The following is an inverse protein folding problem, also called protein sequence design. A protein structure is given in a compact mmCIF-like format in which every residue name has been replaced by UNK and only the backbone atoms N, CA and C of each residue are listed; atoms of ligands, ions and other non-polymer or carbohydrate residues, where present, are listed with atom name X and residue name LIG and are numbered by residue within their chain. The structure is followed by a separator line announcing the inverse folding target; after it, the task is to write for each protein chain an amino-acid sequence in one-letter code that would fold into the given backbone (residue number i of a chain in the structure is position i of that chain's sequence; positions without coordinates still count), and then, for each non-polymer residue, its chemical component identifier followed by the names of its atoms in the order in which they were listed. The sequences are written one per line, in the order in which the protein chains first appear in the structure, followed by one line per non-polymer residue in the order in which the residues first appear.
data_IF_889512553388
#
_entry.id   IF_889512553388
#
_cell.length_a   1.000
_cell.length_b   1.000
_cell.length_c   1.000
_cell.angle_alpha   90.00
_cell.angle_beta   90.00
_cell.angle_gamma   90.00
#
_symmetry.space_group_name_H-M   'P 1'
#
loop_
_entity.id
_entity.type
_entity.pdbx_description
1 polymer ?
#
# COMPACT_ATOMS: atom_id res chain seq x y z
N UNK A 1 30.25 -36.60 -22.66
CA UNK A 1 30.14 -34.73 -22.20
C UNK A 1 28.82 -35.10 -21.79
N UNK A 2 29.04 -34.78 -20.04
CA UNK A 2 27.92 -34.13 -19.36
C UNK A 2 26.35 -34.86 -19.38
N UNK A 3 25.60 -34.91 -18.68
CA UNK A 3 24.66 -34.90 -18.23
C UNK A 3 24.22 -33.68 -17.35
N UNK A 4 22.54 -34.18 -17.44
CA UNK A 4 21.08 -33.22 -17.16
C UNK A 4 20.67 -32.15 -17.82
N UNK A 5 19.39 -32.76 -18.07
CA UNK A 5 18.11 -32.44 -17.90
C UNK A 5 17.54 -31.46 -16.70
N UNK A 6 17.22 -30.39 -17.16
CA UNK A 6 16.90 -29.00 -15.87
C UNK A 6 15.89 -28.51 -16.85
N UNK A 7 14.77 -27.37 -15.99
CA UNK A 7 13.54 -27.92 -15.70
C UNK A 7 12.24 -27.41 -16.32
N UNK A 8 11.12 -27.14 -16.82
CA UNK A 8 10.42 -26.69 -17.08
C UNK A 8 9.87 -26.17 -15.82
N UNK A 9 10.25 -24.77 -15.62
CA UNK A 9 9.56 -23.54 -14.50
C UNK A 9 7.87 -23.89 -15.01
N UNK A 10 6.88 -24.38 -14.30
CA UNK A 10 5.77 -23.73 -14.24
C UNK A 10 5.81 -23.01 -13.37
N UNK A 11 5.46 -21.14 -13.82
CA UNK A 11 5.05 -20.11 -13.24
C UNK A 11 3.25 -19.69 -13.62
N UNK A 12 2.28 -20.54 -12.27
CA UNK A 12 1.41 -20.50 -11.53
C UNK A 12 0.85 -18.81 -12.53
N UNK A 13 -0.37 -19.13 -12.88
CA UNK A 13 -1.73 -18.42 -12.95
C UNK A 13 -1.66 -17.10 -11.83
N UNK A 14 -0.73 -15.94 -12.17
CA UNK A 14 -1.36 -14.87 -10.78
C UNK A 14 -2.53 -14.47 -10.53
N UNK A 15 -3.14 -14.92 -10.06
CA UNK A 15 -4.73 -14.71 -10.05
C UNK A 15 -4.72 -13.74 -9.23
N UNK A 16 -5.01 -12.33 -10.38
CA UNK A 16 -5.24 -11.51 -10.17
C UNK A 16 -6.73 -11.31 -9.70
N UNK A 17 -6.70 -11.31 -8.98
CA UNK A 17 -8.52 -10.88 -8.05
C UNK A 17 -8.31 -9.32 -7.94
N UNK A 18 -8.38 -8.66 -8.73
CA UNK A 18 -8.29 -7.40 -9.05
C UNK A 18 -9.88 -7.38 -8.62
N UNK A 19 -10.03 -7.26 -7.31
CA UNK A 19 -11.35 -6.23 -6.94
C UNK A 19 -11.26 -4.84 -7.09
N UNK A 20 -11.61 -5.34 -8.45
CA UNK A 20 -12.66 -3.91 -8.64
C UNK A 20 -13.42 -3.37 -8.37
N UNK A 21 -13.13 -2.66 -7.20
CA UNK A 21 -13.88 -2.05 -6.36
C UNK A 21 -14.25 -0.83 -7.18
N UNK A 22 -15.50 -0.62 -7.96
CA UNK A 22 -16.23 0.44 -8.51
C UNK A 22 -15.95 1.74 -8.42
N UNK A 23 -15.33 2.60 -9.40
CA UNK A 23 -14.71 3.88 -9.52
C UNK A 23 -15.60 5.13 -8.88
N UNK A 24 -17.14 4.68 -7.85
CA UNK A 24 -17.26 5.63 -6.77
C UNK A 24 -16.39 5.58 -5.38
N UNK A 25 -15.41 4.55 -5.50
CA UNK A 25 -14.46 4.82 -4.07
C UNK A 25 -13.75 5.86 -4.07
N UNK A 26 -13.87 7.21 -2.96
CA UNK A 26 -13.54 8.41 -3.19
C UNK A 26 -11.77 8.02 -2.72
N UNK A 27 -10.99 8.93 -3.05
CA UNK A 27 -9.43 8.64 -3.06
C UNK A 27 -9.04 8.57 -1.52
N UNK A 28 -9.92 8.90 -0.32
CA UNK A 28 -9.52 8.12 0.70
C UNK A 28 -9.53 6.86 1.15
N UNK A 29 -10.44 6.34 0.49
CA UNK A 29 -10.95 4.99 0.90
C UNK A 29 -10.25 3.86 -0.13
N UNK A 30 -9.58 4.14 -1.63
CA UNK A 30 -8.79 3.54 -1.89
C UNK A 30 -7.01 3.87 -1.31
N UNK A 31 -7.35 5.01 -1.00
CA UNK A 31 -5.61 5.08 0.06
C UNK A 31 -5.56 3.88 1.66
N UNK A 32 -7.05 3.59 2.40
CA UNK A 32 -6.96 3.43 3.38
C UNK A 32 -7.06 1.67 2.98
N UNK A 33 -7.70 1.10 1.95
CA UNK A 33 -7.54 -0.01 1.64
C UNK A 33 -6.29 -0.47 1.29
N UNK A 34 -5.51 0.61 0.54
CA UNK A 34 -4.14 0.18 0.46
C UNK A 34 -3.32 0.03 1.47
N UNK A 35 -3.48 1.12 2.73
CA UNK A 35 -2.84 0.82 3.88
C UNK A 35 -3.69 -0.35 4.91
N UNK A 36 -4.32 -0.60 4.61
CA UNK A 36 -5.52 -2.06 5.24
C UNK A 36 -4.51 -3.26 4.74
N UNK A 37 -4.21 -2.71 3.62
CA UNK A 37 -3.09 -4.33 2.61
C UNK A 37 -2.08 -4.57 3.25
N UNK A 38 -1.39 -3.37 4.35
CA UNK A 38 0.06 -3.01 5.24
C UNK A 38 0.38 -2.70 4.06
N UNK A 39 0.67 -2.21 2.92
CA UNK A 39 1.30 -1.26 2.11
C UNK A 39 1.98 0.00 2.68
N UNK A 40 2.71 0.51 2.15
CA UNK A 40 4.05 1.28 2.94
C UNK A 40 3.92 2.54 1.94
N UNK A 41 3.34 3.64 1.87
CA UNK A 41 3.84 4.81 1.07
C UNK A 41 4.45 6.10 1.94
N UNK A 42 5.73 6.66 0.95
CA UNK A 42 5.94 8.36 0.70
C UNK A 42 5.16 8.72 0.11
N UNK A 43 5.43 10.35 -0.26
CA UNK A 43 4.67 11.29 -0.97
C UNK A 43 4.89 10.47 -2.79
N UNK A 44 6.30 10.23 -3.10
CA UNK A 44 6.39 9.88 -4.92
C UNK A 44 6.21 8.57 -4.88
N UNK A 45 6.20 7.40 -4.04
CA UNK A 45 4.93 6.32 -4.20
C UNK A 45 3.85 6.37 -4.08
N UNK A 46 2.99 7.38 -3.27
CA UNK A 46 1.88 7.73 -3.42
C UNK A 46 1.14 8.58 -4.60
N UNK A 47 2.08 9.28 -5.26
CA UNK A 47 1.61 9.93 -6.46
C UNK A 47 1.52 8.96 -7.37
N UNK A 48 2.37 7.65 -7.47
CA UNK A 48 1.92 6.69 -8.49
C UNK A 48 1.01 5.80 -8.31
N UNK A 49 0.18 6.49 -7.40
CA UNK A 49 -1.48 5.87 -7.25
C UNK A 49 -2.00 6.39 -7.27
N UNK A 50 -2.02 7.85 -7.39
CA UNK A 50 -2.72 9.20 -7.38
C UNK A 50 -3.15 10.10 -6.37
N UNK A 51 -2.12 10.28 -5.55
CA UNK A 51 -2.16 10.70 -4.33
C UNK A 51 -1.02 12.04 -4.32
N UNK A 52 -1.30 13.22 -4.82
CA UNK A 52 -0.41 14.51 -4.66
C UNK A 52 -0.38 14.73 -3.34
N UNK A 53 -1.10 14.53 -2.51
CA UNK A 53 -1.06 14.77 -0.75
C UNK A 53 -1.14 14.30 -0.02
N UNK A 54 -0.12 13.58 -0.21
CA UNK A 54 0.11 12.81 1.01
C UNK A 54 -0.26 12.82 2.45
N UNK A 55 0.67 13.59 3.03
CA UNK A 55 0.33 14.15 4.55
C UNK A 55 -1.12 14.70 4.66
N UNK A 56 -2.33 14.98 3.86
CA UNK A 56 -3.43 15.49 3.86
C UNK A 56 -4.26 14.61 4.39
N UNK A 57 -4.47 13.83 3.00
CA UNK A 57 -4.85 11.91 3.27
C UNK A 57 -4.42 11.72 4.58
N UNK A 58 -3.56 11.54 5.00
CA UNK A 58 -3.20 10.46 6.46
C UNK A 58 -3.96 11.21 7.69
N UNK A 59 -3.82 12.55 7.44
CA UNK A 59 -4.79 13.73 8.25
C UNK A 59 -6.50 13.29 8.41
N UNK A 60 -6.72 13.20 6.90
CA UNK A 60 -8.34 13.24 6.93
C UNK A 60 -8.44 11.55 7.45
N UNK A 61 -7.76 10.48 7.20
CA UNK A 61 -7.84 9.44 7.69
C UNK A 61 -8.22 9.17 9.22
N UNK A 62 -7.20 9.83 9.84
CA UNK A 62 -6.88 9.79 11.24
C UNK A 62 -8.30 10.07 11.94
N UNK A 63 -8.71 11.57 11.21
CA UNK A 63 -9.63 12.08 12.26
C UNK A 63 -11.22 11.62 11.33
N UNK A 64 -11.19 10.92 10.00
CA UNK A 64 -12.60 10.05 10.13
C UNK A 64 -12.54 8.72 10.79
N UNK A 65 -11.85 8.21 10.45
CA UNK A 65 -11.36 6.78 11.30
C UNK A 65 -11.22 6.44 12.65
N UNK A 66 -10.45 7.72 13.14
CA UNK A 66 -9.65 7.44 14.73
C UNK A 66 -8.52 6.37 14.49
N UNK A 67 -7.73 6.60 13.33
CA UNK A 67 -6.48 5.52 13.66
C UNK A 67 -5.46 6.15 13.45
N UNK A 68 -4.33 5.54 13.84
CA UNK A 68 -2.90 5.88 14.22
C UNK A 68 -1.78 5.65 12.89
N UNK A 69 -1.06 6.44 12.10
CA UNK A 69 0.11 6.14 10.96
C UNK A 69 1.19 6.11 11.86
N UNK A 70 2.16 5.09 11.92
CA UNK A 70 3.58 5.00 12.25
C UNK A 70 4.26 5.68 10.85
N UNK A 71 5.28 6.70 11.08
CA UNK A 71 6.35 7.45 10.16
C UNK A 71 7.37 7.08 10.69
N UNK A 72 8.52 7.08 9.30
CA UNK A 72 10.21 7.15 9.40
C UNK A 72 10.14 8.57 8.33
N UNK A 73 11.46 8.58 8.66
CA UNK A 73 12.46 9.40 7.74
C UNK A 73 13.20 8.29 6.98
N UNK A 74 12.94 8.18 5.48
CA UNK A 74 13.62 7.26 4.44
C UNK A 74 14.27 8.34 3.77
N UNK A 75 15.82 7.92 2.85
CA UNK A 75 16.19 8.34 1.88
C UNK A 75 15.82 8.06 0.29
N UNK A 76 15.19 8.47 -0.47
CA UNK A 76 14.51 8.00 -1.87
C UNK A 76 15.80 8.67 -2.72
N UNK A 77 15.88 7.72 -3.97
CA UNK A 77 16.45 8.30 -5.13
C UNK A 77 15.54 9.44 -5.97
N UNK A 78 16.22 10.60 -6.12
CA UNK A 78 15.25 11.61 -7.32
C UNK A 78 15.50 11.37 -8.38
N UNK A 79 14.74 11.66 -9.70
CA UNK A 79 15.25 11.96 -11.00
C UNK A 79 16.62 13.01 -11.17
N UNK A 80 17.07 13.60 -10.81
CA UNK A 80 18.33 14.30 -10.67
C UNK A 80 19.38 12.94 -9.76
N UNK A 81 18.95 11.78 -9.84
CA UNK A 81 20.26 11.10 -9.30
C UNK A 81 20.65 11.37 -8.05
N UNK A 82 20.12 12.23 -7.22
CA UNK A 82 20.91 12.53 -5.76
C UNK A 82 19.31 12.25 -4.66
N UNK A 83 19.75 11.82 -3.62
CA UNK A 83 19.07 11.28 -2.41
C UNK A 83 17.91 12.89 -1.69
N UNK A 84 16.83 11.90 -1.51
CA UNK A 84 15.59 13.29 -0.92
C UNK A 84 15.48 12.77 0.47
N UNK A 85 15.16 13.29 1.54
CA UNK A 85 14.67 12.65 2.53
C UNK A 85 13.18 12.76 2.96
N UNK A 86 12.46 11.79 2.47
CA UNK A 86 10.46 11.61 2.92
C UNK A 86 10.32 11.24 3.90
N UNK A 87 9.20 11.24 4.23
CA UNK A 87 8.56 10.80 5.37
C UNK A 87 7.62 9.76 4.73
N UNK A 88 8.06 8.45 5.40
CA UNK A 88 7.26 6.97 5.13
C UNK A 88 6.63 6.81 5.88
N UNK A 89 5.25 6.55 5.86
CA UNK A 89 3.83 5.93 6.54
C UNK A 89 3.56 4.60 5.97
N UNK A 90 2.67 3.80 6.89
CA UNK A 90 2.18 3.07 7.28
C UNK A 90 1.47 2.24 8.91
N UNK A 91 0.47 1.87 8.45
CA UNK A 91 -0.15 1.19 9.64
C UNK A 91 0.41 0.07 10.45
N UNK A 92 -0.04 0.01 11.38
CA UNK A 92 0.65 -1.57 12.54
C UNK A 92 -0.55 -1.65 13.73
N UNK A 93 -0.43 -2.82 14.08
CA UNK A 93 -1.30 -3.04 15.23
C UNK A 93 -2.70 -2.78 15.09
N UNK A 94 -3.19 -2.32 16.11
CA UNK A 94 -4.64 -1.57 16.51
C UNK A 94 -5.26 -0.89 14.96
N UNK A 95 -4.22 0.09 14.54
CA UNK A 95 -4.58 0.55 13.31
C UNK A 95 -4.89 -0.07 12.22
N UNK A 96 -3.73 -1.52 12.15
CA UNK A 96 -4.07 -2.14 10.87
C UNK A 96 -5.29 -2.43 10.83
N UNK A 97 -5.37 -3.62 12.31
CA UNK A 97 -6.98 -4.25 12.26
C UNK A 97 -8.06 -3.45 12.05
N UNK A 98 -8.12 -2.07 12.48
CA UNK A 98 -9.35 -1.55 12.17
C UNK A 98 -9.67 -1.17 10.56
N UNK A 99 -8.03 -0.64 10.17
CA UNK A 99 -8.58 -0.46 8.49
C UNK A 99 -9.09 -1.53 8.16
N UNK A 100 -8.28 -2.68 8.25
CA UNK A 100 -9.12 -4.10 7.61
C UNK A 100 -9.95 -4.15 8.04
N UNK A 101 -10.82 -4.06 9.45
CA UNK A 101 -12.35 -4.20 9.46
C UNK A 101 -13.43 -3.25 8.65
N UNK A 102 -12.80 -1.98 8.43
CA UNK A 102 -13.43 -0.91 7.70
C UNK A 102 -13.27 -0.89 6.43
N UNK A 103 -12.41 -1.57 5.79
CA UNK A 103 -12.24 -2.08 4.63
C UNK A 103 -13.05 -3.78 3.95
N UNK A 104 -12.89 -3.93 4.68
CA UNK A 104 -13.89 -5.61 4.77
C UNK A 104 -12.57 -6.49 4.23
N UNK A 105 -11.44 -5.74 4.57
CA UNK A 105 -10.40 -7.26 4.03
C UNK A 105 -9.97 -7.83 5.23
N UNK A 106 -10.45 -7.96 6.25
CA UNK A 106 -10.66 -8.77 7.64
C UNK A 106 -11.86 -10.34 7.49
N UNK A 107 -12.83 -9.90 6.45
CA UNK A 107 -13.88 -11.08 5.88
C UNK A 107 -13.32 -11.81 5.05
N UNK A 108 -12.64 -11.70 4.25
CA UNK A 108 -12.17 -12.82 3.08
C UNK A 108 -10.54 -13.73 3.32
N UNK A 109 -10.71 -13.84 4.84
CA UNK A 109 -9.77 -14.85 5.13
C UNK A 109 -10.24 -16.05 5.76
N UNK A 110 -11.05 -16.63 5.61
CA UNK A 110 -12.48 -17.47 6.26
C UNK A 110 -12.81 -18.30 4.88
#
# INVERSE_FOLDING_TARGET
MKDEATPKGSNTKSDTNTLALNSDSGKLNSMLLRFAQGKRYHRFSAESVGDHCLPTTISDLQKRHGIYFDRCRVKVKNRFGTFTPVCLYWLSGKSLLKAQHITGLDKGAA
#
